data_IF_532436267915
#
_entry.id   IF_532436267915
#
_cell.length_a   1.000
_cell.length_b   1.000
_cell.length_c   1.000
_cell.angle_alpha   90.00
_cell.angle_beta   90.00
_cell.angle_gamma   90.00
#
_symmetry.space_group_name_H-M   'P 1'
#
loop_
_entity.id
_entity.type
_entity.pdbx_description
1 polymer ?
#
# COMPACT_ATOMS: atom_id res chain seq x y z
N UNK A 1 2.08 -15.69 7.43
CA UNK A 1 2.85 -14.82 6.59
C UNK A 1 2.72 -14.29 5.82
N UNK A 2 3.38 -12.97 5.24
CA UNK A 2 2.85 -12.13 4.14
C UNK A 2 3.21 -12.74 2.96
N UNK A 3 3.06 -12.90 2.07
CA UNK A 3 3.36 -13.59 0.59
C UNK A 3 4.28 -12.48 -0.17
N UNK A 4 5.00 -12.85 -0.70
CA UNK A 4 5.57 -12.09 -2.01
C UNK A 4 4.92 -11.77 -3.10
N UNK A 5 4.85 -11.14 -3.49
CA UNK A 5 4.35 -10.55 -4.51
C UNK A 5 4.59 -11.39 -5.88
N UNK A 6 5.79 -11.59 -6.22
CA UNK A 6 6.43 -12.14 -7.15
C UNK A 6 6.34 -13.91 -6.97
N UNK A 7 5.73 -14.35 -5.82
CA UNK A 7 5.29 -15.35 -5.84
C UNK A 7 3.94 -15.96 -6.26
N UNK A 8 2.74 -14.53 -5.95
CA UNK A 8 1.74 -14.82 -6.30
C UNK A 8 1.50 -15.05 -7.85
N UNK A 9 2.35 -13.85 -8.46
CA UNK A 9 2.45 -14.02 -9.75
C UNK A 9 2.84 -14.86 -10.44
N UNK A 10 3.64 -15.94 -10.02
CA UNK A 10 4.17 -16.98 -10.61
C UNK A 10 2.95 -18.21 -10.16
N UNK A 11 1.72 -18.34 -9.38
CA UNK A 11 1.27 -18.91 -9.05
C UNK A 11 0.19 -18.93 -9.74
N UNK A 12 -0.40 -17.63 -9.72
CA UNK A 12 -2.11 -17.02 -10.51
C UNK A 12 -1.84 -16.60 -12.28
N UNK A 13 -2.92 -17.35 -12.83
CA UNK A 13 -2.77 -17.31 -14.02
C UNK A 13 -2.93 -15.60 -14.45
N UNK A 14 -3.96 -15.08 -13.75
CA UNK A 14 -4.58 -13.71 -13.33
C UNK A 14 -4.25 -13.18 -11.83
N UNK A 15 -4.06 -11.96 -12.12
CA UNK A 15 -4.07 -11.11 -11.50
C UNK A 15 -4.28 -10.08 -10.91
N UNK A 16 -4.58 -9.17 -9.87
CA UNK A 16 -5.53 -7.69 -9.64
C UNK A 16 -5.06 -6.89 -8.85
N UNK A 17 -4.68 -5.93 -8.40
CA UNK A 17 -4.40 -4.93 -7.53
C UNK A 17 -5.39 -3.47 -7.41
N UNK A 18 -5.13 -3.24 -6.68
CA UNK A 18 -5.45 -1.65 -5.99
C UNK A 18 -4.34 -0.73 -5.91
N UNK A 19 -4.56 0.72 -6.33
CA UNK A 19 -3.58 1.52 -5.74
C UNK A 19 -3.99 2.85 -5.08
N UNK A 20 -3.67 2.57 -3.90
CA UNK A 20 -3.66 4.01 -3.09
C UNK A 20 -3.07 4.81 -2.86
N UNK A 21 -3.64 6.37 -2.78
CA UNK A 21 -2.53 7.25 -2.35
C UNK A 21 -2.27 7.81 -0.92
N UNK A 22 -1.41 8.12 -0.13
CA UNK A 22 -1.62 9.21 1.23
C UNK A 22 -2.43 10.14 1.44
N UNK A 23 -3.50 9.98 2.06
CA UNK A 23 -4.57 11.61 2.35
C UNK A 23 -3.82 12.74 2.91
N UNK A 24 -4.22 13.70 2.26
CA UNK A 24 -4.00 15.19 2.93
C UNK A 24 -4.39 15.58 4.11
N UNK A 25 -5.81 14.87 4.71
CA UNK A 25 -5.84 14.90 5.80
C UNK A 25 -6.44 14.10 7.05
N UNK A 26 -6.55 14.87 8.03
CA UNK A 26 -6.87 13.70 9.42
C UNK A 26 -8.10 12.78 9.18
N UNK A 27 -8.78 13.51 8.68
CA UNK A 27 -10.13 12.63 8.00
C UNK A 27 -10.03 11.59 6.96
N UNK A 28 -8.88 11.46 6.46
CA UNK A 28 -8.82 11.33 5.02
C UNK A 28 -7.83 9.89 5.36
N UNK A 29 -6.83 10.39 6.13
CA UNK A 29 -6.37 9.02 7.06
C UNK A 29 -7.15 7.94 7.78
N UNK A 30 -8.26 8.67 8.08
CA UNK A 30 -9.05 7.82 9.70
C UNK A 30 -9.75 6.87 8.63
N UNK A 31 -10.23 7.51 7.24
CA UNK A 31 -11.09 6.85 6.28
C UNK A 31 -10.57 5.85 5.47
N UNK A 32 -9.62 5.56 5.13
CA UNK A 32 -8.49 5.37 4.21
C UNK A 32 -8.61 3.60 4.40
N UNK A 33 -8.46 3.15 6.10
CA UNK A 33 -8.50 2.07 6.22
C UNK A 33 -9.73 0.99 6.32
N UNK A 34 -10.88 1.83 6.05
CA UNK A 34 -12.56 1.87 5.84
C UNK A 34 -12.50 1.62 4.81
N UNK A 35 -11.91 2.39 3.68
CA UNK A 35 -12.21 2.60 2.64
C UNK A 35 -11.32 1.13 1.47
N UNK A 36 -10.32 0.61 2.33
CA UNK A 36 -9.21 -0.18 1.98
C UNK A 36 -9.96 -1.87 2.53
N UNK A 37 -10.47 -1.58 3.39
CA UNK A 37 -11.64 -2.76 4.00
C UNK A 37 -12.72 -3.42 3.15
N UNK A 38 -13.13 -2.22 2.55
CA UNK A 38 -14.28 -2.66 1.38
C UNK A 38 -13.83 -2.66 0.36
N UNK A 39 -12.87 -2.75 -0.23
CA UNK A 39 -12.16 -2.90 -1.84
C UNK A 39 -11.87 -4.45 -1.05
N UNK A 40 -11.66 -4.24 0.33
CA UNK A 40 -10.57 -6.37 0.43
C UNK A 40 -11.97 -7.31 0.01
N UNK A 41 -12.89 -7.11 -0.03
CA UNK A 41 -13.97 -8.01 -0.05
C UNK A 41 -13.95 -8.58 -1.39
N UNK A 42 -13.31 -7.72 -2.23
CA UNK A 42 -13.09 -8.17 -3.62
C UNK A 42 -12.36 -9.25 -3.68
N UNK A 43 -11.26 -9.25 -3.10
CA UNK A 43 -10.67 -10.54 -2.71
C UNK A 43 -8.74 -10.07 -3.41
N UNK A 44 -8.52 -8.98 -3.41
CA UNK A 44 -7.09 -8.08 -4.51
C UNK A 44 -6.38 -8.92 -3.66
N UNK A 45 -5.09 -9.40 -5.13
CA UNK A 45 -4.00 -9.70 -4.59
C UNK A 45 -2.84 -9.20 -4.03
N UNK A 46 -2.70 -7.79 -3.81
CA UNK A 46 -2.49 -7.09 -3.05
C UNK A 46 -2.50 -5.47 -3.14
N UNK A 47 -2.57 -4.78 -2.69
CA UNK A 47 -2.34 -2.63 -2.29
C UNK A 47 -1.13 -2.56 -2.73
N UNK A 48 -1.52 -1.31 -3.14
CA UNK A 48 -0.25 -0.71 -3.67
C UNK A 48 -0.48 0.76 -2.93
N UNK A 49 0.51 1.58 -2.34
CA UNK A 49 0.63 2.83 -1.47
C UNK A 49 1.31 3.75 -2.41
N UNK A 50 1.38 4.58 -2.66
CA UNK A 50 1.91 5.80 -3.95
C UNK A 50 3.02 6.48 -2.38
N UNK A 51 3.48 7.24 -3.53
CA UNK A 51 4.78 7.77 -2.46
C UNK A 51 4.76 9.07 -3.14
N UNK A 52 5.08 9.91 -2.26
CA UNK A 52 4.94 11.35 -2.30
C UNK A 52 6.05 12.19 -3.30
N UNK A 53 6.08 12.83 -4.81
CA UNK A 53 6.95 13.21 -5.22
C UNK A 53 7.90 14.11 -4.21
N UNK A 54 9.39 13.97 -4.58
CA UNK A 54 9.93 14.74 -3.46
C UNK A 54 10.51 13.95 -2.29
N UNK A 55 9.74 12.99 -1.99
CA UNK A 55 9.79 12.12 -0.67
C UNK A 55 9.00 13.06 0.52
N UNK A 56 8.35 13.75 -0.06
CA UNK A 56 6.93 14.56 0.46
C UNK A 56 6.19 14.02 2.18
N UNK A 57 5.93 12.62 1.50
CA UNK A 57 4.82 11.68 2.08
C UNK A 57 5.78 10.74 2.83
N UNK A 58 7.07 11.09 2.93
CA UNK A 58 7.56 9.43 3.19
C UNK A 58 7.24 8.81 4.60
N UNK A 59 7.11 8.97 5.39
CA UNK A 59 6.82 8.72 7.27
C UNK A 59 5.50 8.13 6.61
N UNK A 60 4.43 9.20 6.46
CA UNK A 60 3.02 8.77 6.59
C UNK A 60 2.87 7.49 5.16
N UNK A 61 3.64 7.36 4.01
CA UNK A 61 3.38 6.37 3.01
C UNK A 61 4.07 5.15 3.96
N UNK A 62 4.81 4.91 4.92
CA UNK A 62 5.27 3.64 5.79
C UNK A 62 4.32 3.86 6.76
N UNK A 63 3.50 4.47 7.56
CA UNK A 63 2.48 4.18 8.27
C UNK A 63 1.28 3.54 7.99
N UNK A 64 1.02 4.23 6.42
CA UNK A 64 -0.33 3.62 5.97
C UNK A 64 0.02 2.15 5.56
N UNK A 65 1.11 1.81 4.80
CA UNK A 65 1.29 0.76 4.70
C UNK A 65 1.42 -0.46 5.75
N UNK A 66 1.86 -0.11 6.61
CA UNK A 66 1.97 -1.28 7.86
C UNK A 66 0.69 -1.04 9.12
N UNK A 67 -0.03 -0.31 9.01
CA UNK A 67 -1.36 -0.47 8.93
C UNK A 67 -2.50 -1.17 8.29
N UNK A 68 -2.51 -0.96 6.97
CA UNK A 68 -3.25 -2.01 6.17
C UNK A 68 -2.88 -2.56 5.62
N UNK A 69 -1.68 -3.48 5.88
CA UNK A 69 -0.96 -5.07 5.98
C UNK A 69 -1.29 -5.61 7.47
N UNK A 70 -0.97 -4.79 8.68
CA UNK A 70 -1.38 -5.65 9.55
C UNK A 70 -3.47 -5.78 9.81
N UNK A 71 -4.40 -4.63 9.60
CA UNK A 71 -5.76 -4.81 9.49
C UNK A 71 -5.70 -5.79 8.69
N UNK A 72 -5.76 -5.87 7.33
CA UNK A 72 -6.58 -6.62 5.75
C UNK A 72 -5.53 -7.65 5.63
N UNK A 73 -4.87 -7.89 6.18
CA UNK A 73 -3.90 -9.35 6.11
C UNK A 73 -3.83 -9.38 4.77
N UNK A 74 -3.71 -8.51 3.99
CA UNK A 74 -3.36 -8.45 1.98
C UNK A 74 -1.64 -7.91 2.07
N UNK A 75 -1.14 -8.61 1.16
CA UNK A 75 0.35 -7.90 0.99
C UNK A 75 0.01 -6.51 0.63
N UNK A 76 0.65 -5.67 1.02
CA UNK A 76 1.00 -4.46 0.58
C UNK A 76 2.01 -3.38 0.25
N UNK A 77 2.24 -3.25 -0.58
CA UNK A 77 3.18 -2.78 -1.42
C UNK A 77 3.98 -1.64 -1.25
N UNK A 78 4.66 -0.59 -0.39
CA UNK A 78 5.53 0.56 -0.44
C UNK A 78 5.88 1.12 -1.69
N UNK A 79 5.64 2.37 -2.95
CA UNK A 79 6.38 2.72 -3.46
C UNK A 79 7.41 3.35 -2.83
N UNK A 80 8.61 3.26 -3.25
CA UNK A 80 9.70 4.33 -3.07
C UNK A 80 10.55 5.00 -4.01
N UNK A 81 10.55 6.23 -4.38
CA UNK A 81 11.28 6.88 -5.36
C UNK A 81 12.38 7.54 -4.25
N UNK A 82 13.75 7.61 -5.16
CA UNK A 82 15.06 7.76 -4.35
C UNK A 82 15.00 9.50 -4.89
N UNK A 83 14.46 10.01 -5.91
CA UNK A 83 14.56 11.80 -5.88
C UNK A 83 14.68 12.45 -4.32
N UNK A 84 15.39 13.08 -4.01
CA UNK A 84 15.55 14.00 -2.98
C UNK A 84 15.88 12.89 -1.28
N UNK A 85 16.51 12.39 -2.09
CA UNK A 85 16.97 11.27 -1.29
C UNK A 85 18.32 10.50 -1.25
N UNK A 86 19.01 10.95 0.13
CA UNK A 86 20.21 10.10 0.22
C UNK A 86 20.55 8.62 0.05
N UNK A 87 21.41 7.72 0.19
CA UNK A 87 21.84 6.36 0.83
C UNK A 87 21.17 6.14 1.96
N UNK A 88 21.51 6.94 2.92
CA UNK A 88 20.78 6.32 4.06
C UNK A 88 19.65 6.75 4.73
#
# INVERSE_FOLDING_TARGET
MIRKISDILKEKERTYSFELFPPKTEKGREKLPETAGTLKELEPDWFAVTYGAGGTTRELTMDIVDELQKRLLVPTMHHFTCVGHSKA
#
